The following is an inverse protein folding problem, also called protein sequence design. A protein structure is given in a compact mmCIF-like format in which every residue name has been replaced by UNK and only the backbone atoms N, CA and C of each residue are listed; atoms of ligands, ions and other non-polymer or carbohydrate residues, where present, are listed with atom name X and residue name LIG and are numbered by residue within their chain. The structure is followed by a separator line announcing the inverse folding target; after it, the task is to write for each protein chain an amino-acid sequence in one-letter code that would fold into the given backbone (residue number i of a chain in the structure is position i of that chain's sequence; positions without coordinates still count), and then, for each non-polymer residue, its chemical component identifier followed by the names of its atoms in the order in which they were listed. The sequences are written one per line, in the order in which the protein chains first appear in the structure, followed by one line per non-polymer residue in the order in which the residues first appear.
data_IF_940032747802
#
_entry.id   IF_940032747802
#
_cell.length_a   1.000
_cell.length_b   1.000
_cell.length_c   1.000
_cell.angle_alpha   90.00
_cell.angle_beta   90.00
_cell.angle_gamma   90.00
#
_symmetry.space_group_name_H-M   'P 1'
#
loop_
_entity.id
_entity.type
_entity.pdbx_description
1 polymer ?
#
# COMPACT_ATOMS: atom_id res chain seq x y z
N UNK A 1 56.20 15.14 -20.10
CA UNK A 1 54.56 15.36 -19.98
C UNK A 1 53.93 14.53 -19.30
N UNK A 2 53.53 14.45 -18.44
CA UNK A 2 52.82 13.07 -17.39
C UNK A 2 51.23 13.25 -17.47
N UNK A 3 50.54 12.71 -18.45
CA UNK A 3 48.66 12.78 -18.27
C UNK A 3 48.46 12.47 -17.49
N UNK A 4 47.78 13.00 -16.14
CA UNK A 4 46.85 12.26 -15.32
C UNK A 4 45.54 12.55 -16.19
N UNK A 5 45.49 10.71 -16.30
CA UNK A 5 44.38 10.66 -16.91
C UNK A 5 43.33 10.12 -15.52
N UNK A 6 41.89 11.34 -15.36
CA UNK A 6 41.39 11.17 -14.38
C UNK A 6 40.29 9.93 -14.13
N UNK A 7 40.58 8.96 -13.46
CA UNK A 7 39.57 7.89 -13.60
C UNK A 7 38.56 8.85 -13.10
N UNK A 8 37.47 8.50 -14.23
CA UNK A 8 35.87 8.75 -13.90
C UNK A 8 35.17 7.67 -13.29
N UNK A 9 34.84 8.29 -12.03
CA UNK A 9 34.09 7.17 -11.13
C UNK A 9 32.75 6.74 -12.46
N UNK A 10 33.03 5.81 -12.86
CA UNK A 10 31.51 4.79 -13.01
C UNK A 10 30.30 4.70 -11.83
N UNK A 11 29.55 5.79 -11.95
CA UNK A 11 28.50 5.38 -11.03
C UNK A 11 27.96 4.20 -11.31
N UNK A 12 28.18 3.28 -10.62
CA UNK A 12 27.36 2.06 -10.49
C UNK A 12 26.21 2.09 -10.59
N UNK A 13 25.38 2.42 -11.69
CA UNK A 13 23.91 1.88 -11.67
C UNK A 13 23.70 0.99 -11.24
N UNK A 14 23.07 0.85 -9.87
CA UNK A 14 22.69 -0.03 -8.64
C UNK A 14 21.45 0.24 -9.64
N UNK A 15 21.17 -0.71 -10.54
CA UNK A 15 19.42 -0.82 -10.90
C UNK A 15 19.35 -1.76 -10.47
N UNK A 16 18.26 -1.31 -8.76
CA UNK A 16 17.56 -2.07 -8.31
C UNK A 16 16.64 -3.12 -9.02
N UNK A 17 16.39 -4.33 -8.58
CA UNK A 17 15.74 -5.16 -9.28
C UNK A 17 14.21 -5.06 -8.88
N UNK A 18 12.85 -4.49 -9.48
CA UNK A 18 11.65 -3.92 -8.79
C UNK A 18 10.41 -5.25 -8.72
N UNK A 19 10.98 -6.24 -9.31
CA UNK A 19 10.11 -7.42 -9.03
C UNK A 19 9.72 -8.14 -7.73
N UNK A 20 10.66 -8.15 -6.94
CA UNK A 20 10.05 -8.53 -5.31
C UNK A 20 9.39 -7.66 -4.97
N UNK A 21 9.75 -6.32 -5.44
CA UNK A 21 8.52 -5.08 -4.79
C UNK A 21 7.39 -5.22 -4.97
N UNK A 22 7.39 -5.24 -6.12
CA UNK A 22 6.49 -5.54 -6.96
C UNK A 22 5.43 -6.96 -6.88
N UNK A 23 6.27 -7.68 -6.66
CA UNK A 23 5.41 -9.40 -6.26
C UNK A 23 5.04 -9.39 -4.90
N UNK A 24 5.55 -8.52 -4.03
CA UNK A 24 5.17 -8.40 -2.79
C UNK A 24 4.04 -7.22 -2.86
N UNK A 25 4.07 -6.27 -2.89
CA UNK A 25 3.09 -5.88 -3.87
C UNK A 25 1.31 -5.96 -4.27
N UNK A 26 1.75 -6.86 -5.21
CA UNK A 26 1.28 -7.56 -5.59
C UNK A 26 0.02 -8.68 -4.94
N UNK A 27 0.89 -9.51 -4.33
CA UNK A 27 0.40 -10.32 -3.01
C UNK A 27 -0.66 -9.56 -1.94
N UNK A 28 -0.30 -8.89 -1.68
CA UNK A 28 -0.91 -7.96 -1.07
C UNK A 28 -2.05 -7.09 -1.28
N UNK A 29 -1.86 -6.32 -2.58
CA UNK A 29 -3.16 -6.25 -3.09
C UNK A 29 -3.98 -7.20 -3.50
N UNK A 30 -3.85 -8.48 -4.39
CA UNK A 30 -4.72 -9.28 -4.05
C UNK A 30 -5.63 -10.18 -3.16
N UNK A 31 -4.73 -10.19 -1.99
CA UNK A 31 -5.92 -10.11 -0.49
C UNK A 31 -6.73 -8.94 0.18
N UNK A 32 -6.26 -8.26 0.01
CA UNK A 32 -7.73 -6.60 0.31
C UNK A 32 -8.17 -6.89 -0.91
N UNK A 33 -8.35 -7.26 -1.98
CA UNK A 33 -9.27 -7.23 -3.10
C UNK A 33 -10.05 -8.43 -2.88
N UNK A 34 -9.49 -9.26 -2.41
CA UNK A 34 -9.98 -10.69 -2.10
C UNK A 34 -11.07 -10.67 -0.73
N UNK A 35 -10.37 -9.57 0.13
CA UNK A 35 -11.15 -9.05 1.48
C UNK A 35 -12.47 -8.20 1.00
N UNK A 36 -12.43 -7.74 0.25
CA UNK A 36 -13.62 -6.65 -0.90
C UNK A 36 -14.58 -7.65 -1.69
N UNK A 37 -14.51 -7.84 -2.14
CA UNK A 37 -15.24 -9.45 -2.98
C UNK A 37 -15.82 -9.92 -1.98
N UNK A 38 -14.83 -10.84 -0.52
CA UNK A 38 -15.82 -11.35 0.35
C UNK A 38 -17.05 -10.70 0.73
N UNK A 39 -16.80 -9.17 1.19
CA UNK A 39 -17.22 -7.98 1.53
C UNK A 39 -18.80 -7.76 1.09
N UNK A 40 -18.29 -7.62 -0.83
CA UNK A 40 -19.38 -7.68 -1.09
C UNK A 40 -20.42 -9.02 -1.74
N UNK A 41 -19.65 -9.88 -1.84
CA UNK A 41 -20.66 -11.00 -1.65
C UNK A 41 -21.68 -11.54 -0.62
N UNK A 42 -21.04 -11.00 0.44
CA UNK A 42 -21.33 -11.19 1.63
C UNK A 42 -23.40 -9.69 1.72
N UNK A 43 -22.78 -8.76 1.15
CA UNK A 43 -23.81 -7.66 0.82
C UNK A 43 -24.60 -8.02 0.19
N UNK A 44 -24.40 -9.05 -0.98
CA UNK A 44 -24.92 -9.36 -2.18
C UNK A 44 -26.22 -10.76 -1.62
N UNK A 45 -26.16 -10.80 -0.42
CA UNK A 45 -26.78 -11.73 0.18
C UNK A 45 -28.08 -11.23 0.49
N UNK A 46 -28.29 -9.88 0.72
CA UNK A 46 -29.17 -8.89 1.60
C UNK A 46 -29.97 -7.94 0.57
N UNK A 47 -29.86 -8.43 -0.85
CA UNK A 47 -30.19 -7.51 -1.66
C UNK A 47 -32.03 -7.75 -2.49
N UNK A 48 -32.77 -6.73 -2.08
CA UNK A 48 -34.16 -6.79 -2.88
C UNK A 48 -34.67 -5.12 -3.47
N UNK A 49 -33.60 -4.41 -3.63
CA UNK A 49 -33.95 -2.99 -3.58
C UNK A 49 -33.18 -2.18 -4.34
N UNK A 50 -33.97 -1.09 -5.34
CA UNK A 50 -33.31 -0.14 -6.21
C UNK A 50 -31.98 0.82 -5.74
N UNK A 51 -31.20 0.48 -4.65
CA UNK A 51 -30.18 1.21 -4.26
C UNK A 51 -29.06 0.69 -4.34
N UNK A 52 -28.82 -0.84 -5.07
CA UNK A 52 -27.66 -1.24 -5.41
C UNK A 52 -26.80 -0.70 -6.12
N UNK A 53 -26.42 0.09 -6.56
CA UNK A 53 -25.55 0.73 -7.63
C UNK A 53 -24.83 2.13 -6.52
N UNK A 54 -25.63 2.92 -5.65
CA UNK A 54 -24.94 3.54 -4.86
C UNK A 54 -24.24 3.33 -3.54
N UNK A 55 -25.25 1.92 -2.99
CA UNK A 55 -24.65 1.78 -1.55
C UNK A 55 -23.72 0.10 -1.51
N UNK A 56 -24.00 -0.48 -2.79
CA UNK A 56 -22.55 -1.38 -3.13
C UNK A 56 -21.79 -1.22 -3.83
N UNK A 57 -22.30 -0.69 -5.58
CA UNK A 57 -21.15 -0.71 -6.19
C UNK A 57 -20.15 0.70 -6.06
N UNK A 58 -20.59 1.38 -5.64
CA UNK A 58 -19.96 3.05 -5.48
C UNK A 58 -18.91 2.29 -4.74
N UNK A 59 -19.15 2.20 -3.44
CA UNK A 59 -18.61 1.53 -2.14
C UNK A 59 -17.47 0.52 -2.43
N UNK A 60 -17.52 -0.24 -3.28
CA UNK A 60 -16.97 -1.36 -3.67
C UNK A 60 -15.78 -0.51 -4.44
N UNK A 61 -16.03 0.03 -5.52
CA UNK A 61 -15.11 0.68 -6.47
C UNK A 61 -14.20 1.72 -5.95
N UNK A 62 -14.76 2.67 -4.54
CA UNK A 62 -14.04 3.10 -3.74
C UNK A 62 -12.70 2.35 -2.93
N UNK A 63 -13.46 1.26 -2.28
CA UNK A 63 -12.53 0.42 -2.04
C UNK A 63 -11.84 0.04 -2.58
N UNK A 64 -12.13 -0.56 -3.68
CA UNK A 64 -10.57 -1.34 -4.98
C UNK A 64 -9.51 0.21 -5.24
N UNK A 65 -9.86 1.22 -5.51
CA UNK A 65 -9.41 2.62 -5.63
C UNK A 65 -8.44 2.49 -4.31
N UNK A 66 -8.67 2.99 -3.09
CA UNK A 66 -7.87 3.54 -2.55
C UNK A 66 -7.36 2.36 -0.97
N UNK A 67 -8.19 1.47 -1.33
CA UNK A 67 -7.69 -0.05 -0.25
C UNK A 67 -7.06 -0.67 -0.77
N UNK A 68 -6.73 -0.85 -2.27
CA UNK A 68 -6.39 -1.99 -2.86
C UNK A 68 -5.20 -0.90 -3.40
N UNK A 69 -5.21 -0.13 -4.62
CA UNK A 69 -4.63 0.51 -5.54
C UNK A 69 -3.35 0.97 -4.35
N UNK A 70 -3.82 2.64 -3.77
CA UNK A 70 -2.76 3.40 -3.21
C UNK A 70 -2.23 2.70 -2.20
N UNK A 71 -2.98 1.82 -0.91
CA UNK A 71 -2.01 0.88 -0.08
C UNK A 71 -1.37 0.21 -0.60
N UNK A 72 -1.24 -0.62 -1.88
CA UNK A 72 -0.19 -1.65 -2.44
C UNK A 72 0.89 -0.37 -3.40
N UNK A 73 0.30 0.76 -3.52
CA UNK A 73 1.64 1.79 -3.78
C UNK A 73 2.32 2.00 -3.05
N UNK A 74 1.68 2.12 -2.27
CA UNK A 74 2.55 2.89 -0.69
C UNK A 74 3.50 1.23 -0.24
N UNK A 75 2.75 0.08 -0.79
CA UNK A 75 3.74 -1.20 0.01
C UNK A 75 4.95 -1.33 -1.04
N UNK A 76 4.40 -0.65 -2.51
CA UNK A 76 5.87 -0.70 -3.44
C UNK A 76 6.76 0.03 -3.56
N UNK A 77 6.37 1.06 -3.00
CA UNK A 77 7.17 2.21 -3.22
C UNK A 77 8.03 1.54 -1.74
N UNK A 78 8.06 1.20 -0.75
CA UNK A 78 9.04 1.02 0.23
C UNK A 78 9.66 0.07 0.35
N UNK A 79 9.28 -0.95 -0.13
CA UNK A 79 9.68 -2.59 -0.77
C UNK A 79 10.99 -2.02 -1.74
N UNK A 80 10.44 -1.18 -2.74
CA UNK A 80 11.46 -0.99 -3.35
C UNK A 80 12.55 0.65 -2.77
N UNK A 81 12.44 1.37 -2.42
CA UNK A 81 13.33 1.62 -1.50
C UNK A 81 14.06 1.15 -0.64
N UNK A 82 13.37 0.58 0.33
CA UNK A 82 14.29 -0.22 0.93
C UNK A 82 13.94 -1.47 1.33
N UNK A 83 14.66 -2.73 0.31
CA UNK A 83 14.51 -3.96 -0.26
C UNK A 83 15.04 -4.82 1.65
N UNK A 84 14.36 -5.91 1.62
CA UNK A 84 14.99 -6.65 2.56
C UNK A 84 16.21 -7.44 2.51
N UNK A 85 17.18 -7.58 2.53
CA UNK A 85 18.61 -8.44 2.31
C UNK A 85 18.64 -9.23 2.91
N UNK A 86 19.51 -10.24 2.26
CA UNK A 86 19.36 -11.46 3.05
C UNK A 86 20.18 -11.94 4.28
N UNK A 87 21.23 -10.70 4.23
CA UNK A 87 21.78 -10.57 5.41
C UNK A 87 20.90 -9.76 6.66
N UNK A 88 19.66 -9.20 6.59
CA UNK A 88 19.10 -8.66 7.66
C UNK A 88 18.50 -9.65 8.69
N UNK A 89 18.46 -8.59 9.41
CA UNK A 89 17.75 -9.74 10.87
C UNK A 89 16.31 -9.63 10.40
N UNK A 90 15.79 -10.67 11.30
CA UNK A 90 14.52 -11.00 11.42
C UNK A 90 13.47 -10.28 11.64
N UNK A 91 13.95 -9.48 12.87
CA UNK A 91 13.54 -8.39 13.41
C UNK A 91 13.50 -6.99 12.78
N UNK A 92 14.53 -6.43 11.57
CA UNK A 92 14.77 -6.14 10.57
C UNK A 92 13.67 -5.41 9.36
N UNK A 93 13.66 -7.51 9.30
CA UNK A 93 12.92 -7.00 7.62
C UNK A 93 11.34 -6.91 8.16
N UNK A 94 10.87 -7.26 9.91
CA UNK A 94 9.58 -6.91 10.12
C UNK A 94 9.73 -5.37 10.83
N UNK A 95 10.63 -4.79 10.76
CA UNK A 95 10.08 -3.44 11.24
C UNK A 95 10.14 -2.79 9.56
N UNK A 96 10.55 -3.53 8.43
CA UNK A 96 10.56 -3.16 7.11
C UNK A 96 9.21 -3.02 6.65
N UNK A 97 8.31 -4.14 7.01
CA UNK A 97 7.16 -4.68 6.72
C UNK A 97 6.08 -3.73 7.40
N UNK A 98 6.42 -3.29 8.81
CA UNK A 98 5.73 -2.09 9.41
C UNK A 98 5.82 -1.07 8.95
N UNK A 99 7.16 -0.49 8.34
CA UNK A 99 7.53 0.70 7.89
C UNK A 99 6.85 0.58 6.65
N UNK A 100 6.59 -0.79 5.69
CA UNK A 100 5.68 -0.41 4.68
C UNK A 100 4.13 -0.25 4.62
N UNK A 101 3.95 -1.25 5.28
CA UNK A 101 2.25 -0.81 5.94
C UNK A 101 1.75 0.66 6.31
N UNK A 102 2.64 1.40 7.04
CA UNK A 102 2.49 2.96 7.81
C UNK A 102 2.57 3.18 5.75
N UNK A 103 3.28 3.53 5.33
CA UNK A 103 3.28 4.22 4.32
C UNK A 103 2.17 3.45 3.17
N UNK A 104 1.56 2.50 3.25
CA UNK A 104 0.50 1.84 2.11
C UNK A 104 -0.89 2.60 3.09
N UNK A 105 -0.88 2.62 4.48
CA UNK A 105 -1.70 3.37 5.20
C UNK A 105 -1.88 4.63 4.96
N UNK A 106 -0.80 5.14 4.83
CA UNK A 106 -0.75 6.79 5.09
C UNK A 106 -0.95 7.25 3.80
N UNK A 107 -0.66 6.66 2.35
CA UNK A 107 -0.76 6.92 1.03
C UNK A 107 -2.35 6.63 0.60
N UNK A 108 -3.05 5.67 1.43
CA UNK A 108 -4.59 5.14 1.28
C UNK A 108 -5.63 6.20 1.95
N UNK A 109 -4.97 7.06 3.20
CA UNK A 109 -5.79 8.12 3.51
C UNK A 109 -5.85 9.05 3.18
N UNK A 110 -4.25 9.69 2.54
CA UNK A 110 -4.22 10.75 1.26
C UNK A 110 -5.18 10.34 0.67
N UNK A 111 -5.22 9.46 -0.24
CA UNK A 111 -6.40 8.99 -1.81
C UNK A 111 -7.39 9.03 -1.34
N UNK A 112 -8.28 8.21 -0.19
CA UNK A 112 -9.03 8.64 0.40
C UNK A 112 -9.87 9.46 0.56
N UNK A 113 -9.03 10.34 0.90
CA UNK A 113 -8.89 12.16 1.57
C UNK A 113 -9.48 12.88 0.04
N UNK A 114 -8.36 12.73 -1.09
CA UNK A 114 -8.65 13.32 -1.68
C UNK A 114 -9.90 13.05 -2.96
N UNK A 115 -10.43 11.37 -2.57
CA UNK A 115 -11.64 11.04 -3.44
C UNK A 115 -12.48 11.61 -2.52
N UNK A 116 -12.89 12.00 -1.20
CA UNK A 116 -13.76 12.33 -0.38
C UNK A 116 -13.73 13.77 -0.58
N UNK A 117 -12.81 14.62 -0.90
CA UNK A 117 -12.81 16.03 -1.57
C UNK A 117 -13.43 16.06 -2.63
N UNK A 118 -12.89 15.30 -3.82
CA UNK A 118 -13.56 14.97 -5.39
C UNK A 118 -15.19 14.92 -5.34
N UNK A 119 -15.63 13.77 -4.69
CA UNK A 119 -16.92 13.47 -4.46
C UNK A 119 -17.99 14.35 -3.78
N UNK A 120 -17.45 14.88 -2.82
CA UNK A 120 -18.32 16.20 -2.13
C UNK A 120 -18.39 17.17 -2.51
N UNK A 121 -17.79 17.52 -3.59
CA UNK A 121 -18.05 19.29 -4.08
C UNK A 121 -17.31 20.14 -3.32
N UNK A 122 -16.45 19.51 -2.63
CA UNK A 122 -15.54 20.74 -1.84
C UNK A 122 -14.42 21.18 -2.71
N UNK A 123 -14.66 22.12 -3.30
CA UNK A 123 -13.81 22.69 -4.36
C UNK A 123 -12.70 23.62 -3.28
N UNK A 124 -13.25 24.15 -2.69
CA UNK A 124 -12.49 25.01 -1.22
C UNK A 124 -12.22 24.63 -0.07
N UNK A 125 -11.18 24.80 0.55
CA UNK A 125 -10.60 24.33 1.84
C UNK A 125 -11.25 25.49 2.98
N UNK A 126 -12.18 26.30 2.19
CA UNK A 126 -13.59 27.18 3.51
C UNK A 126 -14.28 26.20 4.15
N UNK A 127 -15.11 24.90 3.43
CA UNK A 127 -16.06 24.22 3.21
C UNK A 127 -15.89 23.32 4.74
N UNK A 128 -14.09 23.19 4.84
CA UNK A 128 -13.43 22.57 5.76
C UNK A 128 -14.18 22.29 7.31
N UNK A 129 -14.56 23.76 7.41
CA UNK A 129 -15.46 23.84 9.07
C UNK A 129 -16.85 23.06 9.23
N UNK A 130 -17.43 23.22 7.89
CA UNK A 130 -18.58 22.36 7.89
C UNK A 130 -18.96 20.79 8.12
N UNK A 131 -17.54 20.10 7.90
CA UNK A 131 -16.89 19.25 8.44
C UNK A 131 -16.10 18.68 9.40
N UNK A 132 -16.42 19.84 10.46
CA UNK A 132 -15.10 19.68 11.55
C UNK A 132 -15.48 18.90 12.09
N UNK A 133 -16.21 17.27 12.61
CA UNK A 133 -15.97 15.80 12.83
C UNK A 133 -15.16 14.82 11.95
N UNK A 134 -14.80 15.10 10.63
CA UNK A 134 -14.13 14.40 9.79
C UNK A 134 -12.70 14.49 9.80
N UNK A 135 -12.08 13.58 10.73
CA UNK A 135 -10.74 13.37 11.18
C UNK A 135 -10.37 11.87 10.05
N UNK A 136 -9.52 12.06 8.90
CA UNK A 136 -8.98 10.88 8.07
C UNK A 136 -8.30 10.33 8.96
N UNK A 137 -7.71 10.69 10.13
CA UNK A 137 -6.47 10.38 10.51
C UNK A 137 -7.20 9.63 11.50
N UNK A 138 -8.10 9.90 12.17
CA UNK A 138 -8.62 9.12 13.34
C UNK A 138 -8.62 7.31 13.25
N UNK A 139 -8.53 6.91 11.97
CA UNK A 139 -8.72 5.98 11.26
C UNK A 139 -6.89 5.20 11.00
N UNK A 140 -5.59 5.82 11.24
CA UNK A 140 -4.46 5.89 10.87
C UNK A 140 -4.58 4.36 11.64
N UNK A 141 -4.36 4.39 12.86
CA UNK A 141 -3.71 3.34 14.06
C UNK A 141 -4.59 2.06 13.57
N UNK A 142 -5.81 1.73 14.11
CA UNK A 142 -6.67 0.57 13.85
C UNK A 142 -6.48 0.46 12.36
N UNK A 143 -6.52 0.78 11.01
CA UNK A 143 -6.18 0.39 9.86
C UNK A 143 -4.75 -0.05 9.54
N UNK A 144 -3.32 0.59 10.26
CA UNK A 144 -2.18 -0.02 10.48
C UNK A 144 -2.25 -1.17 10.99
N UNK A 145 -2.90 -1.32 11.95
CA UNK A 145 -2.98 -2.50 13.13
C UNK A 145 -3.45 -3.73 12.57
N UNK A 146 -5.00 -3.49 12.07
CA UNK A 146 -5.52 -4.43 10.63
C UNK A 146 -4.53 -5.27 9.40
N UNK A 147 -3.73 -4.23 8.76
CA UNK A 147 -3.03 -4.51 7.57
C UNK A 147 -1.18 -4.99 8.01
N UNK A 148 -0.41 -4.10 9.19
CA UNK A 148 0.67 -4.51 9.29
C UNK A 148 1.31 -6.14 9.14
N UNK A 149 0.30 -7.06 10.13
CA UNK A 149 0.55 -8.34 9.94
C UNK A 149 1.15 -9.08 8.59
N UNK A 150 0.07 -8.90 7.92
CA UNK A 150 -0.37 -9.01 6.50
C UNK A 150 1.03 -8.74 5.62
N UNK A 151 1.37 -7.43 5.47
CA UNK A 151 2.64 -6.86 4.54
C UNK A 151 4.00 -7.25 5.67
N UNK A 152 3.92 -7.73 7.27
CA UNK A 152 5.08 -7.99 8.10
C UNK A 152 5.34 -9.53 6.93
N UNK A 153 4.12 -10.58 6.89
CA UNK A 153 4.34 -12.02 6.39
C UNK A 153 4.89 -11.68 5.31
N UNK A 154 4.06 -10.78 4.04
CA UNK A 154 4.74 -11.43 2.93
C UNK A 154 6.16 -10.39 2.95
N UNK A 155 7.00 -9.79 3.61
CA UNK A 155 8.20 -9.35 3.48
C UNK A 155 8.97 -10.53 3.92
N UNK A 156 8.76 -11.14 5.00
CA UNK A 156 9.24 -12.38 5.93
C UNK A 156 9.52 -13.49 4.90
N UNK A 157 7.79 -13.77 4.01
CA UNK A 157 8.21 -14.89 3.25
C UNK A 157 9.19 -14.35 1.93
N UNK A 158 9.17 -13.30 1.33
CA UNK A 158 10.03 -13.11 -0.02
C UNK A 158 11.25 -13.18 0.56
N UNK A 159 11.76 -12.74 1.93
CA UNK A 159 12.81 -12.61 2.59
C UNK A 159 13.45 -14.05 2.77
N UNK A 160 12.57 -15.33 3.22
CA UNK A 160 12.91 -16.53 3.77
C UNK A 160 12.74 -17.63 1.96
N UNK A 161 12.46 -16.86 1.00
CA UNK A 161 12.00 -17.73 -0.61
C UNK A 161 13.60 -17.41 -0.79
N UNK A 162 14.59 -16.27 -0.74
CA UNK A 162 15.58 -15.27 -1.54
C UNK A 162 16.56 -16.26 -0.46
N UNK A 163 16.27 -17.04 0.53
CA UNK A 163 17.33 -17.23 1.33
C UNK A 163 17.71 -18.87 0.93
N UNK A 164 16.50 -19.60 0.70
CA UNK A 164 16.60 -21.17 -0.19
C UNK A 164 17.49 -20.65 -1.60
N UNK A 165 18.77 -21.84 -1.14
CA UNK A 165 19.36 -21.51 -3.00
C UNK A 165 18.28 -22.66 -4.12
N UNK A 166 18.45 -21.98 -5.32
CA UNK A 166 18.16 -22.17 -6.18
C UNK A 166 19.09 -24.08 -6.17
N UNK A 167 18.24 -24.96 -6.00
CA UNK A 167 19.20 -26.29 -6.48
C UNK A 167 19.02 -26.48 -7.81
#
# INVERSE_FOLDING_TARGET
MTHHSAAHPTALTNTRDPRPALLGAAIVACVILLQQIVGLLQSLSWIGDAGYVTEVVLPFLRGVLVDVLAFSAGVFLLFWLLPARTADRVALVLGKGLVAAAAGVVLSTVVGFLVLLVTSGISTFRDLPYYSGYNPFLDLFPQLLGRAPLVMLVALVLWVVRRVPRS
#
